data_IF_610290073741
#
_entry.id   IF_610290073741
#
_cell.length_a   1.000
_cell.length_b   1.000
_cell.length_c   1.000
_cell.angle_alpha   90.00
_cell.angle_beta   90.00
_cell.angle_gamma   90.00
#
_symmetry.space_group_name_H-M   'P 1'
#
loop_
_entity.id
_entity.type
_entity.pdbx_description
1 polymer ?
#
# COMPACT_ATOMS: atom_id res chain seq x y z
N UNK A 1 -21.34 2.13 -18.15
CA UNK A 1 -19.88 2.43 -17.34
C UNK A 1 -19.04 2.01 -16.69
N UNK A 2 -19.70 0.67 -15.92
CA UNK A 2 -19.43 0.46 -14.80
C UNK A 2 -17.78 -0.85 -15.52
N UNK A 3 -17.85 -1.55 -16.20
CA UNK A 3 -16.55 -2.08 -17.35
C UNK A 3 -15.03 -1.19 -17.00
N UNK A 4 -14.58 0.09 -16.89
CA UNK A 4 -13.79 0.78 -17.16
C UNK A 4 -13.10 0.66 -15.27
N UNK A 5 -13.96 0.60 -14.46
CA UNK A 5 -13.22 0.75 -12.93
C UNK A 5 -12.71 -1.10 -12.97
N UNK A 6 -12.76 -2.05 -13.68
CA UNK A 6 -12.12 -3.39 -13.66
C UNK A 6 -10.95 -3.54 -13.93
N UNK A 7 -10.92 -2.49 -15.35
CA UNK A 7 -9.23 -2.78 -15.49
C UNK A 7 -8.35 -2.21 -14.72
N UNK A 8 -9.11 -0.59 -14.29
CA UNK A 8 -7.57 -0.21 -13.45
C UNK A 8 -7.52 -0.50 -12.07
N UNK A 9 -8.62 -0.96 -11.38
CA UNK A 9 -8.21 -1.71 -10.14
C UNK A 9 -7.42 -3.24 -10.20
N UNK A 10 -7.75 -4.02 -11.65
CA UNK A 10 -7.13 -5.21 -11.53
C UNK A 10 -5.38 -4.50 -11.75
N UNK A 11 -5.05 -3.42 -12.98
CA UNK A 11 -4.23 -2.67 -13.14
C UNK A 11 -3.34 -2.49 -12.41
N UNK A 12 -3.81 -2.21 -11.28
CA UNK A 12 -3.26 -1.62 -10.07
C UNK A 12 -3.20 -2.23 -9.59
N UNK A 13 -3.68 -3.65 -8.72
CA UNK A 13 -3.71 -4.49 -8.15
C UNK A 13 -2.25 -5.66 -8.24
N UNK A 14 -2.62 -5.43 -9.30
CA UNK A 14 -1.60 -6.83 -10.44
C UNK A 14 -0.49 -5.55 -10.74
N UNK A 15 -0.59 -4.96 -11.11
CA UNK A 15 0.12 -4.05 -12.10
C UNK A 15 1.25 -3.06 -11.06
N UNK A 16 1.16 -3.01 -9.81
CA UNK A 16 2.26 -2.34 -8.99
C UNK A 16 2.70 -3.22 -8.81
N UNK A 17 2.35 -4.57 -7.51
CA UNK A 17 3.63 -5.87 -7.35
C UNK A 17 4.13 -6.28 -9.04
N UNK A 18 3.58 -5.95 -10.08
CA UNK A 18 4.02 -6.72 -11.54
C UNK A 18 5.17 -5.24 -12.20
N UNK A 19 5.00 -4.65 -11.59
CA UNK A 19 5.99 -3.29 -11.58
C UNK A 19 6.99 -3.21 -10.85
N UNK A 20 6.98 -3.38 -10.13
CA UNK A 20 7.91 -3.53 -8.64
C UNK A 20 8.57 -4.67 -8.93
N UNK A 21 8.11 -5.63 -9.33
CA UNK A 21 8.98 -7.11 -9.52
C UNK A 21 10.12 -6.72 -11.20
N UNK A 22 9.08 -6.09 -12.24
CA UNK A 22 9.94 -5.88 -13.39
C UNK A 22 11.22 -4.46 -13.26
N UNK A 23 10.75 -3.34 -12.04
CA UNK A 23 11.63 -2.66 -12.15
C UNK A 23 12.32 -3.21 -11.21
N UNK A 24 12.42 -3.88 -10.05
CA UNK A 24 13.70 -4.62 -9.93
C UNK A 24 14.46 -5.67 -10.89
N UNK A 25 13.82 -6.47 -11.34
CA UNK A 25 14.80 -7.43 -11.94
C UNK A 25 15.18 -6.46 -13.49
N UNK A 26 14.59 -4.89 -13.65
CA UNK A 26 15.82 -4.40 -14.70
C UNK A 26 16.79 -3.82 -13.77
N UNK A 27 16.74 -3.00 -13.20
CA UNK A 27 17.69 -2.62 -12.26
C UNK A 27 18.68 -3.68 -11.95
N UNK A 28 18.32 -5.13 -11.46
CA UNK A 28 19.21 -5.84 -11.52
C UNK A 28 20.38 -6.32 -12.67
N UNK A 29 19.36 -6.36 -13.63
CA UNK A 29 19.69 -6.74 -15.23
C UNK A 29 20.58 -5.91 -16.01
N UNK A 30 20.27 -4.28 -15.40
CA UNK A 30 20.95 -3.02 -15.84
C UNK A 30 22.47 -3.13 -15.18
N UNK A 31 22.02 -3.42 -13.82
CA UNK A 31 23.88 -3.39 -13.03
C UNK A 31 24.56 -4.47 -13.59
N UNK A 32 23.87 -5.57 -13.55
CA UNK A 32 24.48 -6.83 -13.81
C UNK A 32 25.28 -6.63 -15.78
N UNK A 33 24.77 -5.76 -16.41
CA UNK A 33 25.31 -5.56 -17.78
C UNK A 33 26.31 -4.88 -18.05
N UNK A 34 26.46 -3.52 -16.91
CA UNK A 34 27.13 -2.54 -17.28
C UNK A 34 28.68 -2.62 -16.43
N UNK A 35 29.32 -3.35 -15.73
CA UNK A 35 30.39 -3.58 -15.77
C UNK A 35 30.91 -3.32 -14.20
N UNK A 36 29.90 -2.74 -13.69
CA UNK A 36 30.13 -2.08 -12.55
C UNK A 36 30.14 -2.82 -11.52
N UNK A 37 29.46 -4.17 -11.78
CA UNK A 37 30.06 -5.21 -10.60
C UNK A 37 31.30 -5.52 -10.36
N UNK A 38 32.21 -5.81 -11.61
CA UNK A 38 33.72 -6.25 -11.30
C UNK A 38 34.27 -5.52 -10.48
N UNK A 39 34.00 -3.99 -10.30
CA UNK A 39 35.03 -3.25 -9.51
C UNK A 39 34.79 -2.84 -8.14
N UNK A 40 33.24 -3.21 -7.15
CA UNK A 40 32.77 -3.22 -6.10
C UNK A 40 31.74 -4.75 -5.62
N UNK A 41 31.29 -5.40 -6.73
CA UNK A 41 30.68 -6.61 -6.05
C UNK A 41 31.71 -7.70 -5.42
N UNK A 42 31.97 -7.18 -3.81
CA UNK A 42 32.11 -8.23 -3.24
C UNK A 42 30.56 -8.92 -2.93
N UNK A 43 31.47 -10.50 -3.52
CA UNK A 43 30.34 -11.17 -3.56
C UNK A 43 29.41 -11.26 -1.98
N UNK A 44 28.26 -11.49 -1.77
CA UNK A 44 26.92 -11.15 -0.85
C UNK A 44 27.48 -12.54 -0.05
N UNK A 45 27.86 -12.22 1.13
CA UNK A 45 27.95 -13.23 2.11
C UNK A 45 26.95 -14.02 2.44
N UNK A 46 27.37 -15.61 2.51
CA UNK A 46 26.68 -16.71 2.19
C UNK A 46 24.94 -15.93 2.82
N UNK A 47 25.21 -15.84 4.20
CA UNK A 47 24.09 -15.44 5.71
C UNK A 47 23.33 -14.31 4.80
N UNK A 48 24.14 -13.43 4.33
CA UNK A 48 23.18 -12.03 3.65
C UNK A 48 22.10 -12.77 2.32
N UNK A 49 22.73 -13.91 1.25
CA UNK A 49 21.82 -14.26 0.53
C UNK A 49 20.80 -15.34 1.34
N UNK A 50 21.15 -16.43 1.96
CA UNK A 50 20.24 -17.11 2.35
C UNK A 50 18.73 -16.23 3.18
N UNK A 51 19.68 -15.32 3.86
CA UNK A 51 18.66 -14.02 4.52
C UNK A 51 17.63 -13.65 3.49
N UNK A 52 18.37 -13.04 2.71
CA UNK A 52 17.53 -12.15 1.51
C UNK A 52 16.52 -13.20 0.61
N UNK A 53 16.56 -14.58 0.58
CA UNK A 53 15.53 -15.49 0.09
C UNK A 53 14.53 -15.14 0.90
N UNK A 54 14.83 -16.24 1.94
CA UNK A 54 13.78 -16.03 3.01
C UNK A 54 12.86 -14.98 3.14
N UNK A 55 13.59 -13.64 3.60
CA UNK A 55 12.67 -12.38 3.16
C UNK A 55 11.84 -12.23 1.62
N UNK A 56 12.45 -12.68 0.65
CA UNK A 56 11.86 -13.00 -0.45
C UNK A 56 10.39 -14.02 -0.55
N UNK A 57 10.64 -14.99 0.11
CA UNK A 57 9.44 -15.74 0.42
C UNK A 57 8.53 -15.18 0.59
N UNK A 58 9.11 -14.73 2.26
CA UNK A 58 8.48 -14.06 3.38
C UNK A 58 7.48 -13.25 2.46
N UNK A 59 7.72 -12.03 1.85
CA UNK A 59 7.31 -11.36 1.76
C UNK A 59 6.25 -11.33 0.12
N UNK A 60 6.45 -12.85 -0.21
CA UNK A 60 5.20 -12.93 -1.61
C UNK A 60 3.97 -13.91 -0.83
N UNK A 61 4.50 -14.51 0.48
CA UNK A 61 3.92 -15.41 1.32
C UNK A 61 2.28 -13.80 1.93
N UNK A 62 3.12 -13.18 2.62
CA UNK A 62 2.46 -12.34 3.02
C UNK A 62 1.50 -11.21 1.96
N UNK A 63 2.13 -11.39 1.02
CA UNK A 63 1.19 -10.44 0.05
C UNK A 63 0.20 -11.29 -0.78
N UNK A 64 0.21 -12.80 -0.86
CA UNK A 64 -0.42 -13.59 -1.36
C UNK A 64 -1.76 -14.12 -0.08
N UNK A 65 -1.57 -14.12 1.38
CA UNK A 65 -1.94 -14.01 2.06
C UNK A 65 -3.42 -13.15 2.40
N UNK A 66 -2.57 -11.87 1.98
CA UNK A 66 -3.21 -10.32 1.91
C UNK A 66 -4.40 -10.75 0.99
N UNK A 67 -4.21 -10.77 0.01
CA UNK A 67 -4.68 -10.89 -1.34
C UNK A 67 -6.23 -11.97 -1.09
N UNK A 68 -6.08 -13.43 -0.18
CA UNK A 68 -6.56 -14.07 -0.36
C UNK A 68 -7.58 -13.77 0.64
N UNK A 69 -7.17 -13.15 1.80
CA UNK A 69 -7.94 -12.84 3.04
C UNK A 69 -8.70 -11.45 2.28
N UNK A 70 -8.54 -10.87 1.42
CA UNK A 70 -9.33 -9.48 1.23
C UNK A 70 -10.46 -10.13 -0.03
N UNK A 71 -9.87 -10.91 -0.49
CA UNK A 71 -10.78 -11.82 -1.59
C UNK A 71 -11.92 -12.35 -0.79
N UNK A 72 -11.69 -13.28 0.04
CA UNK A 72 -12.25 -14.63 0.96
C UNK A 72 -13.57 -13.03 1.50
N UNK A 73 -12.84 -11.81 2.27
CA UNK A 73 -13.68 -10.94 2.82
C UNK A 73 -14.42 -10.15 2.34
N UNK A 74 -14.49 -10.41 0.35
CA UNK A 74 -15.28 -9.70 -0.39
C UNK A 74 -15.12 -8.02 -0.55
N UNK A 75 -13.97 -7.72 -0.28
CA UNK A 75 -12.88 -6.53 -0.13
C UNK A 75 -12.84 -5.95 -1.04
N UNK A 76 -12.72 -6.69 -2.37
CA UNK A 76 -12.05 -6.51 -3.37
C UNK A 76 -13.99 -6.55 -4.37
N UNK A 77 -14.88 -6.95 -3.72
CA UNK A 77 -15.94 -6.55 -4.55
C UNK A 77 -16.81 -5.04 -4.20
N UNK A 78 -16.40 -5.04 -3.36
CA UNK A 78 -17.21 -3.99 -2.12
C UNK A 78 -16.69 -2.53 -2.92
N UNK A 79 -14.96 -2.59 -2.82
CA UNK A 79 -14.36 -1.52 -3.41
C UNK A 79 -14.84 -0.76 -4.85
N UNK A 80 -15.18 -1.85 -5.66
CA UNK A 80 -15.79 -1.73 -7.12
C UNK A 80 -16.70 -0.96 -7.20
N UNK A 81 -17.87 -1.39 -6.14
CA UNK A 81 -19.10 -0.24 -6.23
C UNK A 81 -19.09 1.09 -5.28
N UNK A 82 -17.73 1.60 -5.26
CA UNK A 82 -18.14 2.56 -4.22
C UNK A 82 -18.07 3.68 -5.00
N UNK A 83 -18.93 4.75 -4.63
CA UNK A 83 -19.31 6.24 -5.85
C UNK A 83 -18.41 6.99 -5.75
N UNK A 84 -17.55 7.04 -4.97
CA UNK A 84 -15.97 7.95 -4.33
C UNK A 84 -15.10 7.28 -5.61
N UNK A 85 -15.20 6.71 -6.80
CA UNK A 85 -14.03 6.49 -8.02
C UNK A 85 -15.40 7.21 -9.04
N UNK A 86 -16.32 8.06 -8.99
CA UNK A 86 -16.83 8.94 -9.97
C UNK A 86 -16.49 9.82 -9.44
N UNK A 87 -16.10 10.40 -8.35
CA UNK A 87 -16.20 11.89 -7.58
C UNK A 87 -14.72 12.25 -8.36
N UNK A 88 -14.56 13.12 -8.61
CA UNK A 88 -13.15 14.40 -8.47
C UNK A 88 -12.23 14.10 -7.58
N UNK A 89 -10.79 13.85 -8.09
CA UNK A 89 -9.70 13.80 -6.99
C UNK A 89 -9.90 15.13 -5.85
N UNK A 90 -10.27 16.31 -6.06
CA UNK A 90 -10.57 17.24 -5.11
C UNK A 90 -11.54 17.57 -4.29
N UNK A 91 -12.53 16.50 -4.74
CA UNK A 91 -13.57 16.36 -3.94
C UNK A 91 -13.47 15.24 -2.99
N UNK A 92 -12.92 13.87 -3.44
CA UNK A 92 -12.25 12.97 -2.50
C UNK A 92 -11.23 13.71 -1.33
N UNK A 93 -10.45 14.85 -1.71
CA UNK A 93 -9.03 14.91 -1.11
C UNK A 93 -9.99 15.95 0.16
N UNK A 94 -11.19 16.96 -0.23
CA UNK A 94 -11.50 17.41 0.84
C UNK A 94 -12.69 16.99 1.90
N UNK A 95 -13.36 15.39 1.76
CA UNK A 95 -14.10 14.55 2.18
C UNK A 95 -13.34 14.10 3.13
N UNK A 96 -12.09 13.48 2.83
CA UNK A 96 -11.23 12.86 3.40
C UNK A 96 -10.75 13.63 4.68
N UNK A 97 -10.28 14.99 4.03
CA UNK A 97 -9.30 16.00 5.35
C UNK A 97 -10.63 16.43 5.99
N UNK A 98 -12.05 16.61 5.93
CA UNK A 98 -13.36 16.98 6.65
C UNK A 98 -13.24 15.46 7.56
N UNK A 99 -13.43 14.17 7.60
CA UNK A 99 -13.29 12.96 8.09
C UNK A 99 -12.39 13.09 8.96
N UNK A 100 -10.96 13.56 8.21
CA UNK A 100 -9.75 13.33 9.40
C UNK A 100 -9.30 14.82 10.45
N UNK A 101 -10.44 15.45 10.09
CA UNK A 101 -10.12 16.74 11.04
C UNK A 101 -11.76 16.78 11.98
N UNK A 102 -12.50 15.74 11.49
CA UNK A 102 -14.19 15.78 12.69
C UNK A 102 -15.04 16.60 12.25
N UNK A 103 -14.19 17.25 11.38
CA UNK A 103 -15.46 18.73 10.75
C UNK A 103 -16.41 18.40 9.82
N UNK A 104 -17.56 18.50 10.72
CA UNK A 104 -19.09 18.48 9.70
C UNK A 104 -19.35 19.60 9.07
N UNK A 105 -19.27 19.90 8.02
CA UNK A 105 -19.57 22.03 7.45
C UNK A 105 -21.27 21.22 7.08
N UNK A 106 -22.09 22.58 7.38
CA UNK A 106 -23.02 22.78 7.17
C UNK A 106 -23.64 22.31 6.37
N UNK A 107 -23.16 21.93 5.41
CA UNK A 107 -23.84 21.83 3.52
C UNK A 107 -23.08 20.75 3.51
N UNK A 108 -22.19 19.80 4.27
CA UNK A 108 -21.68 18.32 3.92
C UNK A 108 -22.61 17.20 4.22
N UNK A 109 -23.09 16.59 2.78
CA UNK A 109 -23.90 15.17 2.94
C UNK A 109 -23.21 14.37 4.20
N UNK A 110 -23.77 14.13 5.02
CA UNK A 110 -23.58 13.49 6.28
C UNK A 110 -23.36 11.60 5.94
N UNK A 111 -24.18 11.08 5.14
CA UNK A 111 -24.69 9.81 4.60
C UNK A 111 -23.02 9.79 3.63
N UNK A 112 -22.51 10.78 2.96
CA UNK A 112 -21.17 10.45 2.21
C UNK A 112 -19.77 10.52 2.94
N UNK A 113 -19.87 11.25 4.00
CA UNK A 113 -18.58 11.12 5.24
C UNK A 113 -18.52 10.02 5.78
N UNK A 114 -19.51 9.21 6.38
CA UNK A 114 -19.51 8.04 6.91
C UNK A 114 -19.39 7.01 5.73
N UNK A 115 -19.60 7.13 4.56
CA UNK A 115 -18.85 6.21 3.34
C UNK A 115 -17.65 6.28 3.25
N UNK A 116 -17.25 7.27 3.50
CA UNK A 116 -15.63 7.96 3.55
C UNK A 116 -15.24 7.34 4.50
N UNK A 117 -15.50 7.80 5.66
CA UNK A 117 -14.55 6.74 7.05
C UNK A 117 -14.79 5.09 6.79
N UNK A 118 -15.88 4.95 6.82
CA UNK A 118 -15.85 3.49 6.37
C UNK A 118 -14.89 2.76 5.29
N UNK A 119 -14.69 3.86 3.99
CA UNK A 119 -13.96 3.47 3.40
C UNK A 119 -12.05 3.54 3.90
N UNK A 120 -12.12 4.43 4.32
CA UNK A 120 -10.96 4.86 5.42
C UNK A 120 -10.21 3.86 5.99
N UNK A 121 -11.30 2.96 7.10
CA UNK A 121 -11.29 1.86 8.11
C UNK A 121 -10.67 0.31 7.22
N UNK A 122 -11.66 0.47 6.24
CA UNK A 122 -11.42 -0.27 4.95
C UNK A 122 -10.15 -0.19 4.26
N UNK A 123 -9.30 0.65 4.42
CA UNK A 123 -8.49 1.06 3.17
C UNK A 123 -6.93 0.12 3.90
N UNK A 124 -7.15 -0.06 5.44
CA UNK A 124 -5.95 -0.13 6.58
C UNK A 124 -5.03 -1.25 5.72
N UNK A 125 -5.91 -2.36 5.09
CA UNK A 125 -5.20 -3.83 4.77
C UNK A 125 -4.23 -3.38 3.47
N UNK A 126 -4.26 -2.36 2.77
CA UNK A 126 -3.33 -1.84 1.89
C UNK A 126 -2.01 -1.66 2.28
N UNK A 127 -1.38 -1.41 3.64
CA UNK A 127 -0.73 -1.38 4.38
C UNK A 127 0.08 -2.79 4.58
N UNK A 128 -0.55 -3.87 4.61
CA UNK A 128 -0.06 -5.25 4.55
C UNK A 128 0.48 -5.53 3.47
N UNK A 129 0.11 -5.37 2.76
CA UNK A 129 0.51 -5.35 1.06
C UNK A 129 1.56 -4.35 0.82
N UNK A 130 1.67 -3.44 1.49
CA UNK A 130 2.91 -2.24 0.95
C UNK A 130 3.85 -3.24 2.11
N UNK A 131 3.58 -3.63 3.56
CA UNK A 131 4.69 -4.21 3.98
C UNK A 131 5.14 -5.27 3.28
N UNK A 132 4.21 -6.31 3.19
CA UNK A 132 4.70 -7.50 1.80
C UNK A 132 6.06 -7.23 0.94
N UNK A 133 5.34 -5.83 0.27
CA UNK A 133 6.55 -5.29 -0.82
C UNK A 133 7.96 -4.82 -0.44
N UNK A 134 7.84 -4.27 0.92
CA UNK A 134 8.83 -3.86 1.71
C UNK A 134 9.91 -5.03 1.64
N UNK A 135 9.29 -6.31 2.49
CA UNK A 135 9.71 -7.41 2.38
C UNK A 135 10.85 -7.85 1.59
N UNK A 136 9.57 -8.28 0.33
CA UNK A 136 10.43 -8.84 -0.42
C UNK A 136 11.68 -7.82 -1.58
N UNK A 137 11.40 -6.76 -1.44
CA UNK A 137 12.56 -5.97 -2.31
C UNK A 137 13.50 -5.82 -1.08
N UNK A 138 13.39 -5.35 0.09
CA UNK A 138 14.74 -5.96 0.85
C UNK A 138 15.47 -7.34 0.94
N UNK A 139 14.81 -8.64 0.44
CA UNK A 139 15.07 -9.70 0.38
C UNK A 139 16.03 -9.81 -0.87
N UNK A 140 15.29 -9.09 -2.07
CA UNK A 140 16.02 -8.72 -3.04
C UNK A 140 17.54 -7.80 -3.01
N UNK A 141 17.34 -6.62 -2.24
CA UNK A 141 18.30 -6.23 -2.24
C UNK A 141 19.78 -7.04 -1.15
N UNK A 142 19.52 -7.55 -0.24
CA UNK A 142 20.57 -8.60 0.43
C UNK A 142 20.83 -9.60 -0.26
N UNK A 143 20.17 -10.24 -1.38
CA UNK A 143 19.94 -11.44 -2.28
C UNK A 143 21.16 -11.47 -3.05
N UNK A 144 20.77 -10.11 -3.54
CA UNK A 144 21.62 -9.61 -4.87
C UNK A 144 22.75 -8.68 -4.88
N UNK A 145 22.37 -7.41 -3.75
CA UNK A 145 23.32 -6.11 -3.81
C UNK A 145 23.84 -6.16 -2.14
N UNK A 146 24.63 -6.36 -2.00
CA UNK A 146 25.33 -5.92 -0.90
C UNK A 146 26.83 -4.43 -1.49
N UNK A 147 26.29 -3.65 -2.17
CA UNK A 147 26.09 -2.36 -2.23
C UNK A 147 25.33 -1.10 -1.07
N UNK A 148 26.48 -0.44 -0.42
CA UNK A 148 25.88 0.56 0.18
C UNK A 148 24.85 1.34 -0.07
N UNK A 149 25.33 1.61 -1.41
CA UNK A 149 24.17 2.55 -1.67
C UNK A 149 23.25 1.90 -2.58
N UNK A 150 22.92 0.86 -2.43
CA UNK A 150 21.46 0.25 -3.07
C UNK A 150 20.82 -0.24 -1.37
N UNK A 151 21.51 -0.57 -0.65
CA UNK A 151 21.07 -0.31 1.32
C UNK A 151 20.21 0.86 1.38
N UNK A 152 21.16 2.19 1.19
CA UNK A 152 20.95 3.28 0.97
C UNK A 152 19.41 3.98 0.64
N UNK A 153 19.20 3.39 -0.93
CA UNK A 153 18.02 4.06 -1.46
C UNK A 153 16.67 2.71 -0.85
N UNK A 154 17.27 1.63 -0.93
CA UNK A 154 16.30 1.24 0.25
C UNK A 154 15.84 1.42 1.18
N UNK A 155 16.68 1.90 2.39
CA UNK A 155 16.23 2.36 3.42
C UNK A 155 15.39 3.06 3.51
N UNK A 156 15.88 4.14 2.31
CA UNK A 156 14.96 5.36 2.01
C UNK A 156 13.36 5.12 1.34
N UNK A 157 13.12 4.48 0.83
CA UNK A 157 12.09 3.77 0.22
C UNK A 157 11.61 3.13 1.13
N UNK A 158 11.97 2.15 2.13
CA UNK A 158 11.07 1.62 3.58
C UNK A 158 10.86 2.82 4.04
N UNK A 159 11.28 3.44 4.60
CA UNK A 159 11.00 4.65 5.34
C UNK A 159 10.07 5.32 4.74
N UNK A 160 9.85 5.70 3.59
CA UNK A 160 8.82 6.16 3.09
C UNK A 160 7.76 5.46 2.85
N UNK A 161 7.84 4.21 3.23
CA UNK A 161 6.72 3.16 3.14
C UNK A 161 6.26 3.03 4.64
N UNK A 162 7.35 2.99 5.36
CA UNK A 162 6.82 2.94 6.59
C UNK A 162 6.10 4.21 7.32
N UNK A 163 6.63 5.40 6.63
CA UNK A 163 5.39 6.54 6.97
C UNK A 163 4.71 6.89 6.34
N UNK A 164 3.91 6.21 4.78
CA UNK A 164 2.79 6.44 4.06
C UNK A 164 1.81 5.55 4.81
N UNK A 165 2.33 4.16 5.71
CA UNK A 165 1.85 2.75 6.04
C UNK A 165 1.66 3.46 7.94
N UNK A 166 2.14 4.04 8.13
CA UNK A 166 1.85 4.57 9.30
C UNK A 166 0.84 5.89 9.52
N UNK A 167 0.74 6.48 8.38
CA UNK A 167 -0.24 7.91 8.36
C UNK A 167 -2.05 7.38 7.85
N UNK A 168 -1.55 6.14 6.98
CA UNK A 168 -2.88 5.48 6.67
C UNK A 168 -3.68 5.25 8.04
N UNK A 169 -2.73 3.97 8.83
CA UNK A 169 -2.91 3.57 9.78
C UNK A 169 -3.82 4.79 11.09
N UNK A 170 -2.78 5.54 11.36
CA UNK A 170 -3.43 6.84 11.88
C UNK A 170 -4.80 7.38 11.35
N UNK A 171 -4.84 7.50 10.04
CA UNK A 171 -6.13 8.23 9.91
C UNK A 171 -7.04 7.19 9.70
N UNK A 172 -6.89 6.08 9.34
CA UNK A 172 -8.13 4.89 9.62
C UNK A 172 -8.41 4.76 11.13
N UNK A 173 -8.05 4.89 12.25
CA UNK A 173 -7.80 5.56 13.40
C UNK A 173 -8.30 6.04 14.31
N UNK A 174 -8.57 7.12 13.36
CA UNK A 174 -9.50 8.93 13.16
C UNK A 174 -10.84 8.77 12.75
N UNK A 175 -10.68 7.91 11.42
CA UNK A 175 -12.13 7.47 10.92
C UNK A 175 -13.11 6.53 11.94
N UNK A 176 -12.64 5.78 12.37
CA UNK A 176 -12.95 4.88 13.32
C UNK A 176 -13.32 5.72 14.59
N UNK A 177 -12.60 6.46 15.30
CA UNK A 177 -12.99 8.06 16.33
C UNK A 177 -14.44 8.24 15.71
N UNK A 178 -14.41 9.08 14.67
CA UNK A 178 -15.33 9.83 13.84
C UNK A 178 -16.78 8.94 13.50
N UNK A 179 -16.86 7.77 13.26
CA UNK A 179 -17.83 7.12 13.37
C UNK A 179 -18.22 6.56 14.98
N UNK A 180 -17.25 6.39 16.08
CA UNK A 180 -17.83 5.87 17.39
C UNK A 180 -18.50 7.17 17.68
N UNK A 181 -17.97 8.90 17.52
CA UNK A 181 -18.67 9.55 17.83
C UNK A 181 -19.98 9.99 17.16
N UNK A 182 -20.13 9.33 16.49
CA UNK A 182 -21.80 9.23 15.11
C UNK A 182 -22.46 8.55 16.15
N UNK A 183 -21.80 7.22 16.61
CA UNK A 183 -22.62 6.29 17.14
C UNK A 183 -23.43 6.84 18.13
N UNK A 184 -22.82 7.62 18.52
CA UNK A 184 -23.05 8.15 20.53
C UNK A 184 -23.99 9.41 19.91
N UNK A 185 -24.25 10.15 19.03
CA UNK A 185 -25.32 11.15 18.79
C UNK A 185 -26.56 10.79 18.77
N UNK A 186 -27.57 10.64 19.42
CA UNK A 186 -28.65 10.40 19.14
C UNK A 186 -29.34 10.96 17.76
N UNK A 187 -29.51 10.61 16.58
CA UNK A 187 -30.50 11.01 15.61
C UNK A 187 -31.51 12.24 16.46
N UNK A 188 -31.13 13.14 16.71
CA UNK A 188 -32.36 14.35 16.92
C UNK A 188 -33.84 14.39 15.79
N UNK A 189 -34.31 13.32 15.61
CA UNK A 189 -35.42 13.01 14.58
C UNK A 189 -36.31 14.47 14.74
#
# INVERSE_FOLDING_TARGET
>A
MIRRGRRRFLALALGAPLLGGVIGALIVGQVADEGWATRSAGQSPEWARITGIVLIVVGVLVELGALVWAARRGRLRSSRRSPLWAMSMRKRSRLVKQVRRGETAPDADLPTLTVVARQMVDGGWWAVLAAGLVVFNLGQVLAWFTSGVALAIFGLAAALFALTGWRVHRDARRAEAFLRHRASEPTAV
#
